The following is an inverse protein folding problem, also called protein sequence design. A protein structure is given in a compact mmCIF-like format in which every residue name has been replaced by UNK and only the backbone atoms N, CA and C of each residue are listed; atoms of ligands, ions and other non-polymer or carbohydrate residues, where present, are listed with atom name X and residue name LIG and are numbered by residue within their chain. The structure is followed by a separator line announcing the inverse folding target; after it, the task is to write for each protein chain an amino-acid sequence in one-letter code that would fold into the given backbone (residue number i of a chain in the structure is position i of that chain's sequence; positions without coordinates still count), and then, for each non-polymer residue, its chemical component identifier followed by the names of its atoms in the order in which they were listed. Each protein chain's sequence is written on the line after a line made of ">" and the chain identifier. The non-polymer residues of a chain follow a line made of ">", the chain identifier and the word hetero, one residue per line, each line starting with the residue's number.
data_IF_540507343699
#
_entry.id   IF_540507343699
#
_cell.length_a   1.000
_cell.length_b   1.000
_cell.length_c   1.000
_cell.angle_alpha   90.00
_cell.angle_beta   90.00
_cell.angle_gamma   90.00
#
_symmetry.space_group_name_H-M   'P 1'
#
loop_
_entity.id
_entity.type
_entity.pdbx_description
1 polymer ?
#
# COMPACT_ATOMS: atom_id res chain seq x y z
N UNK A 1 17.40 -51.86 -18.25
CA UNK A 1 16.37 -51.99 -18.05
C UNK A 1 15.99 -50.16 -17.26
N UNK A 2 17.23 -49.52 -16.73
CA UNK A 2 16.87 -48.25 -16.32
C UNK A 2 16.83 -47.37 -17.32
N UNK A 3 17.13 -47.37 -18.57
CA UNK A 3 17.07 -46.11 -19.04
C UNK A 3 15.94 -46.40 -20.26
N UNK A 4 14.71 -47.36 -20.13
CA UNK A 4 13.49 -46.77 -20.52
C UNK A 4 12.36 -46.48 -19.77
N UNK A 5 12.81 -46.15 -18.34
CA UNK A 5 11.84 -45.40 -17.23
C UNK A 5 11.87 -44.06 -17.35
N UNK A 6 13.05 -43.26 -17.78
CA UNK A 6 13.69 -42.06 -18.08
C UNK A 6 12.91 -41.58 -19.33
N UNK A 7 12.56 -42.63 -20.22
CA UNK A 7 12.27 -42.12 -21.46
C UNK A 7 10.49 -41.97 -21.54
N UNK A 8 10.05 -42.90 -20.78
CA UNK A 8 8.68 -43.08 -20.39
C UNK A 8 8.18 -41.89 -19.61
N UNK A 9 8.45 -41.12 -18.79
CA UNK A 9 8.01 -40.13 -17.92
C UNK A 9 8.37 -38.82 -18.43
N UNK A 10 9.64 -38.52 -18.81
CA UNK A 10 9.89 -37.30 -19.72
C UNK A 10 9.42 -36.84 -20.83
N UNK A 11 9.16 -37.15 -21.88
CA UNK A 11 8.15 -37.85 -23.15
C UNK A 11 6.56 -37.03 -22.96
N UNK A 12 5.55 -36.98 -22.12
CA UNK A 12 4.57 -36.66 -21.79
C UNK A 12 4.63 -35.22 -21.05
N UNK A 13 5.65 -35.30 -20.43
CA UNK A 13 6.09 -33.61 -19.76
C UNK A 13 6.31 -32.62 -21.08
N UNK A 14 7.13 -33.30 -21.26
CA UNK A 14 7.87 -31.91 -22.73
C UNK A 14 7.41 -32.31 -23.81
N UNK A 15 6.22 -33.60 -24.44
CA UNK A 15 4.93 -33.06 -25.24
C UNK A 15 4.05 -32.49 -24.60
N UNK A 16 3.41 -32.99 -23.52
CA UNK A 16 2.71 -32.18 -23.14
C UNK A 16 2.92 -29.72 -22.61
N UNK A 17 4.29 -29.68 -22.73
CA UNK A 17 4.75 -28.35 -22.86
C UNK A 17 5.03 -27.71 -24.18
N UNK A 18 5.30 -28.76 -25.15
CA UNK A 18 5.46 -28.17 -26.47
C UNK A 18 3.88 -27.86 -27.48
N UNK A 19 3.22 -28.84 -27.17
CA UNK A 19 1.62 -28.96 -27.59
C UNK A 19 1.50 -27.46 -27.55
N UNK A 20 1.49 -26.72 -25.76
CA UNK A 20 0.77 -25.95 -25.00
C UNK A 20 1.78 -24.53 -25.89
N UNK A 21 3.11 -25.02 -25.71
CA UNK A 21 4.10 -23.93 -26.63
C UNK A 21 3.15 -23.41 -27.96
N UNK A 22 2.79 -24.56 -28.41
CA UNK A 22 2.25 -24.18 -30.14
C UNK A 22 1.04 -23.63 -29.93
N UNK A 23 -0.16 -24.69 -29.27
CA UNK A 23 -1.53 -23.56 -29.39
C UNK A 23 -1.64 -22.16 -28.46
N UNK A 24 -0.80 -21.90 -27.69
CA UNK A 24 -0.81 -20.65 -27.09
C UNK A 24 -0.09 -19.78 -28.16
N UNK A 25 0.81 -19.80 -28.95
CA UNK A 25 1.48 -19.13 -29.88
C UNK A 25 0.49 -18.88 -31.19
N UNK A 26 -0.64 -20.07 -31.05
CA UNK A 26 -1.60 -19.63 -32.59
C UNK A 26 -2.93 -19.44 -31.47
N UNK A 27 -3.51 -19.30 -30.12
CA UNK A 27 -4.58 -18.71 -29.95
C UNK A 27 -3.85 -16.70 -29.17
N UNK A 28 -2.65 -16.18 -30.20
CA UNK A 28 -2.68 -15.17 -29.70
C UNK A 28 -3.08 -14.31 -30.95
N UNK A 29 -4.11 -13.48 -31.03
CA UNK A 29 -4.76 -12.62 -31.98
C UNK A 29 -3.11 -11.91 -32.18
N UNK A 30 -3.46 -11.39 -33.88
CA UNK A 30 -2.38 -10.31 -34.42
C UNK A 30 -2.42 -9.33 -33.21
N UNK A 31 -1.20 -8.78 -32.91
CA UNK A 31 -0.48 -7.76 -31.72
C UNK A 31 -1.02 -6.33 -32.77
N UNK A 32 -2.00 -5.85 -32.13
CA UNK A 32 -2.41 -4.35 -32.93
C UNK A 32 -1.09 -3.77 -32.87
N UNK A 33 -1.17 -2.67 -33.96
CA UNK A 33 0.35 -2.15 -34.25
C UNK A 33 -0.26 -0.42 -33.35
N UNK A 34 0.94 -0.45 -32.58
CA UNK A 34 0.55 0.34 -31.07
C UNK A 34 0.45 1.90 -32.24
N UNK A 35 -0.54 3.32 -31.75
CA UNK A 35 -0.06 4.41 -31.58
C UNK A 35 1.30 4.88 -31.81
N UNK A 36 1.55 5.95 -32.41
CA UNK A 36 2.95 6.61 -32.33
C UNK A 36 3.26 6.98 -30.84
N UNK A 37 4.09 6.98 -30.54
CA UNK A 37 4.34 7.29 -29.18
C UNK A 37 3.79 8.64 -28.37
N UNK A 38 3.69 9.65 -29.32
CA UNK A 38 3.26 11.19 -29.23
C UNK A 38 1.39 11.29 -28.74
N UNK A 39 1.11 10.34 -29.41
CA UNK A 39 -0.43 10.26 -29.18
C UNK A 39 -0.90 9.45 -28.10
N UNK A 40 0.17 8.86 -27.11
CA UNK A 40 -0.15 7.95 -26.05
C UNK A 40 -0.65 8.42 -24.61
N UNK A 41 -2.04 8.21 -24.29
CA UNK A 41 -2.39 9.31 -22.96
C UNK A 41 -1.38 8.97 -21.79
N UNK A 42 -1.48 10.36 -20.64
CA UNK A 42 -0.21 10.48 -20.30
C UNK A 42 -0.31 9.66 -18.89
N UNK A 43 -1.61 8.90 -18.48
CA UNK A 43 -1.68 7.33 -17.88
C UNK A 43 -0.92 6.30 -18.33
N UNK A 44 -1.54 5.91 -19.64
CA UNK A 44 -0.41 5.23 -20.28
C UNK A 44 1.30 5.46 -20.26
N UNK A 45 1.66 6.66 -20.54
CA UNK A 45 3.11 6.99 -20.51
C UNK A 45 3.33 6.33 -19.03
N UNK A 46 2.70 6.92 -18.03
CA UNK A 46 2.51 6.50 -16.74
C UNK A 46 3.17 5.13 -16.53
N UNK A 47 2.01 4.54 -16.83
CA UNK A 47 2.26 2.84 -16.50
C UNK A 47 3.72 2.47 -17.46
N UNK A 48 3.92 3.40 -18.65
CA UNK A 48 4.93 2.32 -19.21
C UNK A 48 6.26 2.88 -18.32
N UNK A 49 6.67 3.75 -17.86
CA UNK A 49 7.83 4.75 -16.89
C UNK A 49 7.64 3.55 -15.59
N UNK A 50 6.58 3.37 -15.47
CA UNK A 50 6.24 2.51 -14.49
C UNK A 50 6.67 1.13 -14.39
N UNK A 51 7.01 0.44 -15.29
CA UNK A 51 6.90 -0.62 -15.64
C UNK A 51 5.96 -1.69 -16.23
N UNK A 52 4.93 -1.02 -16.42
CA UNK A 52 4.01 -1.96 -16.11
C UNK A 52 2.80 -1.44 -14.69
N UNK A 53 3.32 -0.95 -14.40
CA UNK A 53 2.36 -0.40 -12.90
C UNK A 53 2.08 0.89 -13.30
N UNK A 54 0.53 1.11 -12.79
CA UNK A 54 -0.19 2.63 -12.91
C UNK A 54 0.50 3.17 -11.59
N UNK A 55 0.82 4.17 -11.17
CA UNK A 55 1.30 5.03 -10.21
C UNK A 55 0.10 5.99 -10.37
N UNK A 56 0.33 6.71 -8.62
CA UNK A 56 -0.63 7.76 -7.80
C UNK A 56 -0.18 8.76 -9.14
N UNK A 57 1.02 9.11 -9.76
CA UNK A 57 1.19 10.66 -10.66
C UNK A 57 0.57 9.76 -11.62
N UNK A 58 -0.25 9.29 -12.71
CA UNK A 58 -1.11 9.26 -13.72
C UNK A 58 -2.28 10.09 -13.04
N UNK A 59 -2.94 9.81 -12.09
CA UNK A 59 -3.71 11.15 -11.36
C UNK A 59 -3.79 12.32 -11.99
N UNK A 60 -2.49 12.85 -11.66
CA UNK A 60 -2.00 14.37 -11.69
C UNK A 60 -1.67 14.51 -13.32
N UNK A 61 -1.32 13.60 -13.96
CA UNK A 61 -0.93 13.67 -15.58
C UNK A 61 -1.69 13.42 -16.19
N UNK A 62 -2.76 12.68 -16.36
CA UNK A 62 -4.26 12.64 -16.88
C UNK A 62 -5.22 13.81 -16.18
N UNK A 63 -4.56 14.12 -14.87
CA UNK A 63 -6.00 15.35 -14.73
C UNK A 63 -5.03 16.65 -15.85
N UNK A 64 -4.12 16.96 -15.90
CA UNK A 64 -2.89 17.99 -16.90
C UNK A 64 -3.62 17.93 -18.39
N UNK A 65 -3.99 16.66 -18.85
CA UNK A 65 -4.23 16.57 -20.12
C UNK A 65 -5.59 16.72 -20.27
N UNK A 66 -6.75 16.08 -19.03
CA UNK A 66 -8.28 17.07 -19.30
C UNK A 66 -8.29 18.58 -19.05
N UNK A 67 -7.24 19.22 -18.53
CA UNK A 67 -6.85 20.66 -18.22
C UNK A 67 -7.14 21.13 -19.86
N UNK A 68 -5.61 20.87 -20.36
CA UNK A 68 -5.25 21.03 -22.04
C UNK A 68 -6.63 20.63 -22.99
N UNK A 69 -7.20 19.40 -22.85
CA UNK A 69 -8.35 18.73 -23.54
C UNK A 69 -9.71 20.18 -23.24
N UNK A 70 -9.42 20.79 -22.58
CA UNK A 70 -10.79 22.26 -21.67
C UNK A 70 -11.67 21.63 -21.26
N UNK A 71 -11.71 20.33 -20.49
CA UNK A 71 -12.53 19.27 -19.70
C UNK A 71 -12.54 19.61 -18.52
N UNK A 72 -11.52 20.49 -17.95
CA UNK A 72 -11.01 20.54 -16.57
C UNK A 72 -10.40 21.93 -16.65
N UNK A 73 -10.74 23.11 -15.99
CA UNK A 73 -10.17 24.11 -15.66
C UNK A 73 -9.37 24.39 -14.38
N UNK A 74 -7.90 24.66 -14.83
CA UNK A 74 -7.00 24.32 -13.78
C UNK A 74 -7.01 25.82 -13.20
N UNK A 75 -6.79 25.96 -11.91
CA UNK A 75 -6.48 26.91 -11.43
C UNK A 75 -5.08 26.81 -10.19
N UNK A 76 -4.91 28.11 -10.06
CA UNK A 76 -4.06 28.42 -8.81
C UNK A 76 -4.24 29.17 -7.69
N UNK A 77 -3.84 28.84 -6.73
CA UNK A 77 -4.12 29.46 -5.62
C UNK A 77 -3.01 30.31 -5.09
N UNK A 78 -3.64 31.38 -4.02
CA UNK A 78 -2.74 32.19 -3.67
C UNK A 78 -0.83 31.70 -3.12
N UNK A 79 -1.78 30.42 -2.31
CA UNK A 79 -0.25 29.25 -1.49
C UNK A 79 0.57 28.89 -3.02
N UNK A 80 0.25 28.96 -4.07
CA UNK A 80 0.92 28.03 -5.09
C UNK A 80 0.17 26.86 -5.60
N UNK A 81 -0.77 26.64 -4.48
CA UNK A 81 -1.35 25.16 -4.98
C UNK A 81 -2.59 25.12 -6.44
N UNK A 82 -2.12 23.97 -7.14
CA UNK A 82 -3.11 23.57 -8.04
C UNK A 82 -4.27 23.30 -7.94
N UNK A 83 -5.22 23.89 -7.88
CA UNK A 83 -6.90 23.30 -8.11
C UNK A 83 -7.60 22.90 -9.43
N UNK A 84 -8.25 22.13 -9.62
CA UNK A 84 -8.67 21.39 -10.57
C UNK A 84 -10.34 21.97 -10.14
N UNK A 85 -11.16 22.38 -11.52
CA UNK A 85 -12.74 22.32 -11.49
C UNK A 85 -13.18 21.48 -12.85
N UNK A 86 -14.85 21.40 -13.03
CA UNK A 86 -15.17 20.65 -13.84
C UNK A 86 -15.49 22.02 -14.83
N UNK A 87 -15.27 22.11 -15.72
CA UNK A 87 -15.47 22.94 -17.31
C UNK A 87 -16.92 23.31 -17.21
N UNK A 88 -17.23 24.45 -17.50
CA UNK A 88 -19.14 24.41 -17.54
C UNK A 88 -19.79 24.19 -19.29
N UNK A 89 -18.63 24.20 -20.08
CA UNK A 89 -18.75 24.23 -21.23
C UNK A 89 -17.28 23.24 -21.57
N UNK A 90 -17.48 21.75 -21.99
CA UNK A 90 -16.62 20.80 -22.86
C UNK A 90 -16.62 20.56 -23.88
N UNK A 91 -16.18 21.72 -24.88
CA UNK A 91 -16.46 21.33 -26.50
C UNK A 91 -15.27 20.72 -27.08
N UNK A 92 -14.80 19.69 -25.95
CA UNK A 92 -14.48 18.55 -27.01
C UNK A 92 -14.95 17.55 -27.85
N UNK A 93 -14.79 17.73 -29.03
CA UNK A 93 -15.20 16.55 -30.00
C UNK A 93 -14.71 15.14 -29.95
N UNK A 94 -12.87 14.87 -29.04
CA UNK A 94 -12.89 13.76 -28.52
C UNK A 94 -13.76 12.94 -27.29
N UNK A 95 -13.79 11.54 -28.05
CA UNK A 95 -14.59 11.06 -26.85
C UNK A 95 -13.55 10.71 -25.55
N UNK A 96 -14.40 10.15 -24.60
CA UNK A 96 -13.74 10.33 -23.34
C UNK A 96 -12.92 8.72 -23.09
N UNK A 97 -11.61 8.78 -22.84
CA UNK A 97 -11.46 7.29 -22.17
C UNK A 97 -12.09 6.80 -21.26
N UNK A 98 -12.25 5.72 -20.75
CA UNK A 98 -12.94 5.19 -19.53
C UNK A 98 -12.34 5.66 -18.57
N UNK A 99 -10.71 5.52 -18.09
CA UNK A 99 -9.85 5.65 -16.66
C UNK A 99 -10.12 7.34 -17.15
N UNK A 100 -10.32 8.06 -17.50
CA UNK A 100 -10.65 10.18 -17.94
C UNK A 100 -12.03 10.16 -17.06
N UNK A 101 -12.94 9.30 -18.00
CA UNK A 101 -14.18 9.47 -16.88
C UNK A 101 -14.10 9.01 -15.66
N UNK A 102 -13.71 7.93 -15.37
CA UNK A 102 -13.30 7.72 -14.05
C UNK A 102 -12.39 8.98 -12.54
N UNK A 103 -11.93 9.97 -13.48
CA UNK A 103 -10.97 10.75 -13.06
C UNK A 103 -12.03 11.93 -13.21
N UNK A 104 -13.35 12.58 -14.17
CA UNK A 104 -13.82 13.69 -14.03
C UNK A 104 -15.11 13.15 -12.59
N UNK A 105 -15.35 12.11 -12.60
CA UNK A 105 -16.14 11.56 -11.75
C UNK A 105 -15.70 11.61 -10.56
N UNK A 106 -14.81 11.58 -10.44
CA UNK A 106 -13.67 11.98 -9.21
C UNK A 106 -13.96 12.52 -8.63
N UNK A 107 -13.39 13.79 -9.72
CA UNK A 107 -13.75 15.61 -9.37
C UNK A 107 -15.05 16.26 -9.23
N UNK A 108 -16.08 15.08 -9.53
CA UNK A 108 -17.56 15.62 -9.84
C UNK A 108 -18.01 14.86 -8.35
N UNK A 109 -17.77 14.31 -7.57
CA UNK A 109 -17.79 13.63 -6.67
C UNK A 109 -16.91 14.43 -5.46
N UNK A 110 -15.86 14.89 -5.46
CA UNK A 110 -15.06 15.27 -4.85
C UNK A 110 -15.57 17.35 -4.70
N UNK A 111 -15.96 17.51 -5.47
CA UNK A 111 -16.99 19.29 -5.79
C UNK A 111 -18.07 18.68 -5.25
N UNK A 112 -18.16 18.66 -3.41
CA UNK A 112 -19.47 19.35 -2.82
C UNK A 112 -20.22 20.21 -3.63
N UNK A 113 -21.26 20.40 -2.75
CA UNK A 113 -22.45 21.03 -3.12
C UNK A 113 -21.57 22.80 -2.46
N UNK A 114 -20.75 22.62 -1.76
CA UNK A 114 -20.04 24.12 -1.30
C UNK A 114 -18.59 24.32 -1.57
N UNK A 115 -18.25 23.42 -2.36
CA UNK A 115 -16.25 23.24 -2.93
C UNK A 115 -16.51 23.22 -4.23
N UNK A 116 -16.60 24.13 -5.35
CA UNK A 116 -16.55 24.03 -6.73
C UNK A 116 -15.17 23.51 -7.47
N UNK A 117 -13.61 23.50 -6.58
CA UNK A 117 -12.51 23.32 -7.05
C UNK A 117 -12.29 22.27 -6.23
N UNK A 118 -11.02 21.30 -6.65
CA UNK A 118 -10.60 20.32 -5.79
C UNK A 118 -9.25 20.59 -5.67
N UNK A 119 -8.33 20.31 -4.82
CA UNK A 119 -6.64 20.27 -5.16
C UNK A 119 -5.59 19.25 -5.83
N UNK A 120 -5.22 19.45 -6.97
CA UNK A 120 -5.16 18.30 -7.75
C UNK A 120 -4.59 16.80 -6.90
N UNK A 121 -3.40 16.95 -5.62
CA UNK A 121 -3.16 16.38 -4.86
C UNK A 121 -3.99 15.47 -3.88
N UNK A 122 -5.25 16.45 -3.78
CA UNK A 122 -6.28 15.14 -2.73
C UNK A 122 -7.24 14.06 -3.87
N UNK A 123 -6.94 14.21 -5.10
CA UNK A 123 -7.48 12.99 -5.93
C UNK A 123 -6.74 11.87 -5.85
N UNK A 124 -5.49 11.77 -4.98
CA UNK A 124 -4.45 11.12 -5.05
C UNK A 124 -4.68 9.88 -3.81
N UNK A 125 -3.66 9.09 -2.91
CA UNK A 125 -3.53 8.15 -1.88
C UNK A 125 -3.76 9.10 -0.52
N UNK A 126 -4.73 9.07 0.09
CA UNK A 126 -4.72 9.76 1.56
C UNK A 126 -5.93 10.10 1.69
N UNK A 127 -6.22 10.49 0.77
CA UNK A 127 -7.86 10.85 0.77
C UNK A 127 -9.01 10.08 0.39
N UNK A 128 -9.74 9.78 0.85
CA UNK A 128 -11.39 9.24 1.23
C UNK A 128 -11.49 8.38 1.46
N UNK A 129 -12.72 7.25 1.65
CA UNK A 129 -13.00 5.97 1.77
C UNK A 129 -13.34 5.03 0.56
N UNK A 130 -13.35 5.53 -0.50
CA UNK A 130 -13.25 4.57 -1.53
C UNK A 130 -12.15 5.26 -2.48
N UNK A 131 -11.01 5.67 -2.02
CA UNK A 131 -10.02 5.89 -3.08
C UNK A 131 -9.52 4.54 -3.83
N UNK A 132 -9.79 3.48 -2.65
CA UNK A 132 -8.84 2.01 -3.20
C UNK A 132 -9.60 1.07 -4.40
N UNK A 133 -11.07 1.59 -4.20
CA UNK A 133 -11.96 0.94 -5.11
C UNK A 133 -12.37 1.76 -6.24
N UNK A 134 -12.09 3.02 -6.65
CA UNK A 134 -11.97 3.60 -7.34
C UNK A 134 -10.96 3.33 -8.61
N UNK A 135 -9.51 3.79 -7.21
CA UNK A 135 -8.01 3.52 -7.83
C UNK A 135 -8.10 2.31 -8.61
N UNK A 136 -8.96 1.25 -7.80
CA UNK A 136 -8.38 -0.05 -8.88
C UNK A 136 -9.58 -0.18 -10.14
N UNK A 137 -10.24 0.69 -10.14
CA UNK A 137 -11.09 0.76 -10.93
C UNK A 137 -10.59 1.46 -12.16
N UNK A 138 -9.29 2.26 -12.24
CA UNK A 138 -8.58 3.14 -12.36
C UNK A 138 -7.55 2.81 -13.54
N UNK A 139 -6.87 1.93 -12.35
CA UNK A 139 -5.86 1.38 -12.75
C UNK A 139 -6.05 -0.20 -13.37
N UNK A 140 -7.44 -0.37 -13.44
CA UNK A 140 -7.76 -1.49 -14.45
C UNK A 140 -8.46 -0.80 -15.95
N UNK A 141 -8.68 0.16 -16.05
CA UNK A 141 -9.58 0.94 -17.10
C UNK A 141 -8.02 1.43 -18.06
N UNK A 142 -7.04 1.87 -17.17
CA UNK A 142 -5.75 2.61 -17.73
C UNK A 142 -4.80 0.62 -18.31
N UNK A 143 -4.94 -0.32 -17.55
CA UNK A 143 -4.49 -1.24 -18.18
C UNK A 143 -5.13 -2.42 -19.33
N UNK A 144 -6.82 -2.38 -19.14
CA UNK A 144 -6.85 -2.67 -20.19
C UNK A 144 -6.87 -1.54 -21.42
N UNK A 145 -7.09 -0.41 -21.77
CA UNK A 145 -6.65 0.39 -22.64
C UNK A 145 -4.97 -0.14 -23.36
N UNK A 146 -4.17 -0.01 -22.22
CA UNK A 146 -2.53 -0.61 -22.33
C UNK A 146 -2.68 -1.73 -22.84
N UNK A 147 -3.66 -2.67 -22.61
CA UNK A 147 -3.46 -4.49 -23.03
C UNK A 147 -4.12 -4.04 -24.54
N UNK A 148 -5.10 -3.54 -25.12
CA UNK A 148 -5.84 -3.30 -26.26
C UNK A 148 -4.70 -2.53 -27.27
N UNK A 149 -3.69 -1.50 -26.90
CA UNK A 149 -2.93 -1.13 -27.65
C UNK A 149 -1.56 -1.96 -27.59
N UNK A 150 -1.86 -3.08 -27.20
CA UNK A 150 -0.72 -4.24 -27.35
C UNK A 150 0.45 -3.50 -26.40
N UNK A 151 0.46 -2.65 -25.44
CA UNK A 151 1.45 -2.43 -24.73
C UNK A 151 2.59 -2.87 -23.80
N UNK A 152 1.44 -3.82 -23.25
CA UNK A 152 1.70 -4.50 -22.19
C UNK A 152 0.82 -6.06 -22.47
N UNK A 153 1.80 -7.13 -21.71
CA UNK A 153 1.05 -8.20 -21.77
C UNK A 153 0.26 -8.62 -20.92
N UNK A 154 -1.12 -9.20 -20.48
CA UNK A 154 -1.59 -9.93 -19.63
C UNK A 154 -0.45 -10.62 -18.46
N UNK A 155 -0.87 -10.16 -17.35
CA UNK A 155 -0.25 -11.28 -16.33
C UNK A 155 -0.47 -12.39 -16.80
N UNK A 156 0.57 -13.52 -16.77
CA UNK A 156 0.16 -14.80 -16.30
C UNK A 156 -0.30 -15.41 -15.87
N UNK A 157 -1.52 -15.59 -16.11
CA UNK A 157 -2.27 -16.17 -15.30
C UNK A 157 -2.43 -17.15 -14.15
N UNK A 158 -2.53 -16.58 -12.83
CA UNK A 158 -2.38 -17.24 -11.72
C UNK A 158 -2.57 -18.13 -11.71
N UNK A 159 -3.75 -18.78 -11.95
CA UNK A 159 -4.76 -20.05 -12.42
C UNK A 159 -3.55 -21.52 -12.97
N UNK A 160 -3.32 -21.03 -14.37
CA UNK A 160 -2.16 -21.78 -15.28
C UNK A 160 -1.27 -21.60 -14.45
N UNK A 161 -0.70 -20.93 -13.78
CA UNK A 161 0.93 -21.17 -13.01
C UNK A 161 0.87 -22.21 -11.72
N UNK A 162 -0.73 -21.98 -11.42
CA UNK A 162 -0.81 -22.96 -9.67
C UNK A 162 -0.90 -24.03 -10.50
N UNK A 163 -1.86 -24.94 -12.25
CA UNK A 163 -2.07 -26.10 -12.63
C UNK A 163 -0.99 -26.32 -13.34
N UNK A 164 0.30 -25.80 -13.20
CA UNK A 164 1.83 -26.14 -13.98
C UNK A 164 2.23 -27.04 -12.93
N UNK A 165 2.08 -26.07 -11.40
CA UNK A 165 2.92 -26.27 -10.53
C UNK A 165 2.27 -27.80 -9.47
N UNK A 166 0.68 -27.78 -9.88
CA UNK A 166 0.02 -28.86 -9.30
C UNK A 166 0.21 -29.99 -10.23
N UNK A 167 0.34 -29.81 -11.62
CA UNK A 167 0.69 -31.54 -12.67
C UNK A 167 2.16 -31.58 -12.42
N UNK A 168 3.18 -30.09 -12.10
CA UNK A 168 4.67 -31.00 -11.54
C UNK A 168 4.48 -31.88 -10.37
N UNK A 169 3.80 -31.40 -9.42
CA UNK A 169 3.90 -31.68 -8.19
C UNK A 169 3.02 -33.31 -8.45
N UNK A 170 2.39 -33.49 -9.40
CA UNK A 170 1.07 -34.82 -8.88
C UNK A 170 2.44 -35.66 -9.85
N UNK A 171 3.05 -35.37 -11.07
CA UNK A 171 3.95 -36.21 -11.81
C UNK A 171 5.28 -36.58 -11.08
N UNK A 172 5.76 -35.82 -10.38
CA UNK A 172 6.77 -36.28 -8.92
C UNK A 172 6.34 -37.13 -8.02
N UNK A 173 5.09 -36.69 -7.72
CA UNK A 173 4.44 -38.16 -6.75
C UNK A 173 4.31 -39.58 -7.87
N UNK A 174 4.43 -39.35 -8.84
CA UNK A 174 4.06 -40.87 -9.73
C UNK A 174 5.37 -41.26 -9.79
N UNK A 175 6.66 -40.08 -10.05
CA UNK A 175 7.70 -40.60 -9.79
C UNK A 175 8.22 -41.45 -8.42
N UNK A 176 7.82 -40.97 -7.76
CA UNK A 176 8.16 -41.55 -6.64
C UNK A 176 7.29 -43.32 -6.24
N UNK A 177 6.13 -42.74 -6.74
CA UNK A 177 5.29 -43.67 -6.44
C UNK A 177 5.37 -45.39 -6.99
N UNK A 178 6.18 -45.09 -8.28
CA UNK A 178 6.39 -45.45 -9.15
C UNK A 178 8.09 -46.30 -8.73
N UNK A 179 8.67 -46.14 -8.19
CA UNK A 179 10.22 -45.93 -7.27
C UNK A 179 10.06 -46.66 -6.12
N UNK A 180 9.14 -47.08 -5.55
CA UNK A 180 8.63 -47.51 -4.60
C UNK A 180 8.80 -49.28 -4.44
N UNK A 181 8.17 -49.41 -6.04
CA UNK A 181 8.44 -51.00 -6.02
C UNK A 181 9.67 -51.56 -6.30
N UNK A 182 10.79 -50.86 -6.41
CA UNK A 182 12.50 -50.83 -6.50
C UNK A 182 13.08 -51.35 -5.09
N UNK A 183 12.46 -51.79 -4.23
CA UNK A 183 13.33 -51.91 -2.72
C UNK A 183 13.69 -50.58 -2.29
N UNK A 184 14.48 -50.48 -0.72
CA UNK A 184 14.25 -49.76 0.44
C UNK A 184 15.18 -48.48 -0.03
N UNK A 185 16.52 -49.23 -0.76
CA UNK A 185 18.15 -48.29 -0.99
C UNK A 185 17.72 -47.78 -2.36
N UNK A 186 17.04 -48.53 -3.65
CA UNK A 186 16.76 -47.68 -4.18
C UNK A 186 15.46 -46.31 -4.12
N UNK A 187 14.96 -46.88 -3.65
CA UNK A 187 13.81 -45.39 -3.18
C UNK A 187 14.64 -44.35 -1.96
N UNK A 188 15.39 -44.57 -1.64
CA UNK A 188 15.97 -43.74 -0.31
C UNK A 188 17.30 -43.00 -1.37
N UNK A 189 17.86 -43.23 -2.54
CA UNK A 189 18.56 -42.56 -3.00
C UNK A 189 17.71 -42.30 -3.67
N UNK A 190 16.90 -42.32 -4.52
CA UNK A 190 16.11 -41.57 -5.50
C UNK A 190 15.03 -40.36 -4.73
N UNK A 191 14.58 -41.08 -3.20
CA UNK A 191 13.97 -39.76 -2.65
C UNK A 191 15.26 -38.36 -2.39
N UNK A 192 16.45 -39.08 -1.90
CA UNK A 192 17.01 -37.88 -1.19
C UNK A 192 17.52 -37.06 -2.36
N UNK A 193 17.94 -37.48 -3.50
CA UNK A 193 18.28 -37.12 -5.19
C UNK A 193 17.15 -35.91 -5.72
N UNK A 194 16.26 -36.39 -5.50
CA UNK A 194 14.76 -35.68 -6.08
C UNK A 194 14.10 -34.87 -4.96
N UNK A 195 13.92 -35.24 -4.04
CA UNK A 195 13.17 -34.13 -2.63
C UNK A 195 14.12 -32.85 -2.78
N UNK A 196 15.80 -33.50 -2.07
CA UNK A 196 16.10 -32.21 -1.45
C UNK A 196 16.04 -31.21 -2.46
N UNK A 197 16.61 -31.38 -3.72
CA UNK A 197 16.75 -30.25 -4.31
C UNK A 197 15.28 -29.79 -4.98
N UNK A 198 14.17 -30.17 -4.75
CA UNK A 198 13.11 -29.92 -5.05
C UNK A 198 12.58 -28.83 -4.33
N UNK A 199 12.87 -29.21 -2.88
CA UNK A 199 12.25 -28.38 -1.49
C UNK A 199 12.82 -26.98 -1.93
N UNK A 200 14.50 -27.15 -2.01
CA UNK A 200 14.89 -25.81 -2.45
C UNK A 200 14.19 -24.96 -2.97
N UNK A 201 14.02 -24.50 -4.22
CA UNK A 201 13.30 -24.23 -5.49
C UNK A 201 12.13 -24.13 -4.75
N UNK A 202 11.31 -25.27 -4.23
CA UNK A 202 10.07 -24.38 -3.91
C UNK A 202 9.72 -23.58 -2.74
N UNK A 203 11.04 -23.54 -1.52
CA UNK A 203 10.98 -22.83 -0.31
C UNK A 203 11.50 -21.30 -0.65
N UNK A 204 12.41 -20.86 -2.43
CA UNK A 204 12.77 -19.88 -2.48
C UNK A 204 12.10 -19.33 -3.64
N UNK A 205 11.24 -20.03 -4.49
CA UNK A 205 10.41 -19.40 -5.32
C UNK A 205 9.00 -18.78 -4.42
N UNK A 206 8.87 -19.24 -2.90
CA UNK A 206 7.90 -18.90 -2.22
C UNK A 206 8.24 -16.94 -1.64
N UNK A 207 9.34 -17.07 -1.77
CA UNK A 207 9.91 -15.36 -1.94
C UNK A 207 10.61 -14.64 -2.68
N UNK A 208 10.36 -15.04 -3.83
CA UNK A 208 10.07 -14.13 -5.03
C UNK A 208 9.02 -13.51 -4.81
N UNK A 209 8.55 -12.35 -4.59
CA UNK A 209 7.09 -11.60 -4.53
C UNK A 209 6.89 -11.82 -5.96
N UNK A 210 5.86 -12.53 -5.91
CA UNK A 210 5.53 -12.56 -7.21
C UNK A 210 4.18 -11.33 -7.15
N UNK A 211 4.59 -10.54 -7.32
CA UNK A 211 3.80 -9.35 -7.69
C UNK A 211 3.22 -9.36 -9.23
N UNK A 212 1.77 -9.37 -9.79
CA UNK A 212 1.20 -9.35 -10.86
C UNK A 212 2.14 -8.15 -11.41
N UNK A 213 3.20 -8.23 -11.82
CA UNK A 213 3.74 -7.12 -12.86
C UNK A 213 3.12 -7.12 -14.23
N UNK A 214 2.92 -6.39 -14.79
CA UNK A 214 1.99 -7.10 -16.35
C UNK A 214 3.50 -6.69 -16.87
N UNK A 215 3.95 -7.44 -17.98
CA UNK A 215 5.10 -7.03 -18.24
C UNK A 215 4.90 -6.46 -19.68
N UNK A 216 5.57 -5.39 -19.89
CA UNK A 216 5.32 -4.15 -21.51
C UNK A 216 6.13 -5.48 -22.40
N UNK A 217 5.37 -5.25 -23.63
CA UNK A 217 5.23 -6.12 -25.07
C UNK A 217 7.10 -5.33 -25.40
N UNK A 218 7.16 -5.59 -26.73
CA UNK A 218 8.19 -4.80 -27.21
C UNK A 218 8.00 -3.40 -27.55
N UNK A 219 6.85 -3.37 -28.26
CA UNK A 219 5.98 -2.10 -28.48
C UNK A 219 6.05 -1.26 -27.00
N UNK A 220 5.73 -1.65 -26.08
CA UNK A 220 5.61 -0.70 -24.80
C UNK A 220 7.21 -0.52 -24.13
N UNK A 221 8.02 -1.39 -24.48
CA UNK A 221 9.56 -0.91 -24.40
C UNK A 221 10.00 -0.02 -25.01
N UNK A 222 9.76 0.02 -26.14
CA UNK A 222 10.57 1.20 -27.80
C UNK A 222 9.20 2.57 -26.86
N UNK A 223 8.18 2.58 -26.75
CA UNK A 223 7.74 3.84 -26.21
C UNK A 223 8.30 4.10 -25.08
N UNK A 224 8.02 3.18 -23.75
CA UNK A 224 9.34 3.70 -22.79
C UNK A 224 10.34 4.29 -23.01
N UNK A 225 11.35 3.68 -24.11
CA UNK A 225 12.33 4.26 -24.30
C UNK A 225 12.62 5.74 -24.73
N UNK A 226 11.50 5.47 -25.91
CA UNK A 226 11.66 7.06 -26.61
C UNK A 226 11.18 8.28 -25.27
N UNK A 227 10.03 7.79 -24.44
CA UNK A 227 9.18 8.61 -23.38
C UNK A 227 10.70 9.35 -22.24
N UNK A 228 11.05 8.45 -22.04
CA UNK A 228 12.83 8.49 -21.64
C UNK A 228 13.86 9.19 -22.07
N UNK A 229 13.80 9.31 -22.83
CA UNK A 229 14.98 10.07 -23.55
C UNK A 229 14.50 11.19 -24.35
N UNK A 230 13.24 11.24 -24.62
CA UNK A 230 12.62 12.71 -24.62
C UNK A 230 12.74 13.33 -23.65
N UNK A 231 12.07 15.33 -24.63
CA UNK A 231 11.92 16.22 -23.78
C UNK A 231 11.25 16.01 -22.48
N UNK A 232 10.23 15.83 -22.82
CA UNK A 232 9.04 15.27 -22.10
C UNK A 232 8.99 14.52 -20.36
N UNK A 233 10.59 13.63 -20.19
CA UNK A 233 10.88 12.78 -19.72
C UNK A 233 10.71 13.57 -18.00
N UNK A 234 11.15 15.00 -17.90
CA UNK A 234 10.67 15.22 -16.38
C UNK A 234 9.50 15.39 -15.96
N UNK A 235 8.71 15.68 -16.80
CA UNK A 235 6.61 15.90 -16.46
C UNK A 235 6.26 14.82 -15.86
N UNK A 236 6.65 13.37 -16.77
CA UNK A 236 6.41 12.15 -16.16
C UNK A 236 7.06 11.14 -15.29
N UNK A 237 8.40 11.91 -14.94
CA UNK A 237 9.02 11.25 -13.94
C UNK A 237 8.45 10.79 -12.52
N UNK A 238 8.32 9.45 -12.23
CA UNK A 238 7.78 9.33 -11.04
C UNK A 238 9.08 9.41 -10.21
N UNK A 239 8.10 9.87 -8.89
CA UNK A 239 9.38 10.37 -7.48
C UNK A 239 9.98 8.99 -7.01
N UNK A 240 10.95 9.33 -6.45
CA UNK A 240 11.51 7.86 -6.37
C UNK A 240 11.43 6.76 -5.22
N UNK A 241 10.14 7.83 -4.46
CA UNK A 241 9.25 6.86 -3.28
C UNK A 241 7.98 7.20 -3.42
N UNK A 242 7.19 6.68 -4.06
CA UNK A 242 5.64 6.76 -4.33
C UNK A 242 4.76 6.07 -3.13
N UNK A 243 4.18 6.89 -1.99
CA UNK A 243 3.12 6.55 -1.53
C UNK A 243 1.66 5.85 -2.45
N UNK A 244 1.45 4.36 -1.52
CA UNK A 244 0.24 4.32 -2.87
C UNK A 244 0.87 2.89 -3.86
N UNK A 245 1.96 2.50 -4.15
CA UNK A 245 2.19 2.53 -5.39
C UNK A 245 2.11 0.42 -4.94
N UNK A 246 1.85 -0.15 -3.86
CA UNK A 246 2.34 -1.08 -3.00
C UNK A 246 1.10 -1.60 -2.47
N UNK A 247 -0.07 -1.18 -2.68
CA UNK A 247 -1.38 -2.16 -2.75
C UNK A 247 -2.27 -1.07 -1.56
N UNK A 248 -3.02 -1.73 -0.76
CA UNK A 248 -3.86 -1.25 0.24
C UNK A 248 -3.26 -1.31 1.45
N UNK A 249 -2.15 -1.93 1.80
CA UNK A 249 -1.18 -2.29 2.65
C UNK A 249 -0.28 -0.84 2.50
N UNK A 250 -0.48 -0.01 1.94
CA UNK A 250 0.18 1.37 1.66
C UNK A 250 -0.78 2.88 2.43
N UNK A 251 -2.27 2.51 2.25
CA UNK A 251 -2.59 2.97 3.49
C UNK A 251 -2.66 2.09 4.46
N UNK A 252 -1.50 1.68 4.87
CA UNK A 252 -1.10 1.55 6.16
C UNK A 252 -1.73 2.28 7.33
N UNK A 253 -2.10 1.59 8.25
CA UNK A 253 -2.45 3.03 9.68
C UNK A 253 -1.51 4.28 9.33
N UNK A 254 -1.67 5.00 9.78
CA UNK A 254 -1.01 6.17 9.73
C UNK A 254 0.24 6.23 10.61
N UNK A 255 0.83 5.64 10.53
CA UNK A 255 2.07 4.71 11.43
C UNK A 255 3.20 6.57 11.74
N UNK A 256 2.93 7.58 10.33
CA UNK A 256 4.45 8.26 10.46
C UNK A 256 2.62 9.67 10.92
N UNK A 257 3.04 10.69 11.08
CA UNK A 257 2.65 12.22 10.32
C UNK A 257 2.92 12.16 8.33
N UNK A 258 1.25 12.78 8.74
CA UNK A 258 0.70 12.72 7.28
C UNK A 258 0.40 14.35 6.99
N UNK A 259 0.09 14.92 5.93
CA UNK A 259 -0.17 15.82 5.48
C UNK A 259 -1.80 15.00 4.97
N UNK A 260 -2.55 15.76 4.63
CA UNK A 260 -4.13 14.88 4.02
C UNK A 260 -4.78 16.33 3.97
N UNK A 261 -5.62 16.24 3.04
CA UNK A 261 -6.37 17.26 2.34
C UNK A 261 -7.68 16.80 3.17
N UNK A 262 -8.11 18.22 3.61
CA UNK A 262 -9.61 18.02 4.47
C UNK A 262 -10.14 19.19 3.42
N UNK A 263 -12.14 19.01 3.23
CA UNK A 263 -12.44 19.56 2.74
C UNK A 263 -13.67 20.32 3.99
N UNK A 264 -13.22 20.46 4.85
CA UNK A 264 -14.18 20.91 6.11
C UNK A 264 -14.14 22.38 6.01
N UNK A 265 -14.80 23.03 6.61
CA UNK A 265 -15.29 23.97 6.54
C UNK A 265 -15.64 25.00 5.01
N UNK A 266 -15.88 23.95 4.28
CA UNK A 266 -16.26 24.43 2.64
C UNK A 266 -15.42 24.88 2.13
N UNK A 267 -13.96 24.87 2.61
CA UNK A 267 -12.41 25.25 1.95
C UNK A 267 -11.83 23.79 1.84
N UNK A 268 -11.01 24.08 0.41
CA UNK A 268 -9.63 22.67 1.08
C UNK A 268 -8.52 23.47 1.42
N UNK A 269 -8.04 22.33 2.34
CA UNK A 269 -6.73 23.20 3.36
C UNK A 269 -6.22 21.48 3.69
N UNK A 270 -4.62 22.04 3.87
CA UNK A 270 -3.74 20.76 4.25
C UNK A 270 -3.97 20.76 6.22
N UNK A 271 -4.42 19.53 6.29
CA UNK A 271 -4.21 18.97 7.78
C UNK A 271 -3.24 17.92 8.09
N UNK A 272 -2.47 18.33 9.17
CA UNK A 272 -1.69 17.77 9.65
C UNK A 272 -2.11 16.36 10.52
N UNK A 273 -1.91 15.08 9.79
CA UNK A 273 -2.32 13.79 10.77
C UNK A 273 -1.91 13.52 11.63
N UNK A 274 -1.86 13.43 12.89
CA UNK A 274 -1.06 12.73 14.23
C UNK A 274 -1.30 11.41 13.74
N UNK A 275 -0.44 10.31 14.14
CA UNK A 275 0.42 8.97 14.02
C UNK A 275 -0.78 8.29 14.73
N UNK A 276 -1.55 7.01 14.32
CA UNK A 276 -2.71 6.37 14.69
C UNK A 276 -1.95 5.98 16.13
N UNK A 277 -1.02 5.45 16.27
CA UNK A 277 0.20 4.66 16.89
C UNK A 277 0.57 6.11 18.40
N UNK A 278 0.07 5.68 19.42
CA UNK A 278 0.41 6.55 20.44
C UNK A 278 1.44 7.32 21.23
N UNK A 279 2.23 8.41 21.08
CA UNK A 279 3.70 8.52 21.37
C UNK A 279 4.42 7.71 22.01
N UNK A 280 5.20 6.98 21.81
CA UNK A 280 5.89 5.85 21.89
C UNK A 280 7.29 6.64 22.47
N UNK A 281 7.95 6.35 23.75
CA UNK A 281 8.84 6.63 23.85
C UNK A 281 10.28 6.35 22.64
N UNK A 282 9.92 5.75 21.70
CA UNK A 282 10.39 5.33 20.58
C UNK A 282 11.76 3.93 21.09
N UNK A 283 13.48 4.30 20.68
CA UNK A 283 13.92 3.53 21.34
C UNK A 283 15.08 4.63 21.99
N UNK A 284 14.35 5.65 22.70
CA UNK A 284 14.76 6.47 24.10
C UNK A 284 14.24 5.47 25.36
N UNK A 285 13.29 4.97 25.41
CA UNK A 285 13.12 3.60 26.38
C UNK A 285 14.16 2.97 26.62
N UNK A 286 15.00 2.48 25.67
CA UNK A 286 15.73 1.37 25.55
C UNK A 286 16.98 2.03 25.35
N UNK A 287 17.32 3.22 25.58
CA UNK A 287 18.51 4.04 26.08
C UNK A 287 18.47 4.07 27.57
N UNK A 288 17.10 4.55 28.03
CA UNK A 288 16.82 4.85 29.33
C UNK A 288 17.70 3.34 30.49
N UNK A 289 16.65 1.92 29.57
CA UNK A 289 17.63 0.77 30.32
C UNK A 289 18.74 0.34 30.33
N UNK A 290 19.37 1.10 29.04
CA UNK A 290 20.76 0.62 28.77
C UNK A 290 21.64 1.67 29.52
N UNK A 291 20.87 2.81 29.75
CA UNK A 291 21.69 3.78 31.23
C UNK A 291 21.23 3.50 32.31
N UNK A 292 20.37 2.58 32.58
CA UNK A 292 20.09 2.24 34.00
C UNK A 292 21.06 0.90 34.32
N UNK A 293 21.18 -0.30 32.94
CA UNK A 293 21.62 -1.13 32.63
C UNK A 293 23.43 -1.11 33.37
N UNK A 294 23.85 0.28 32.14
CA UNK A 294 25.37 0.45 32.34
C UNK A 294 25.67 1.22 33.89
N UNK A 295 24.47 1.80 34.67
CA UNK A 295 24.60 2.36 35.75
C UNK A 295 24.91 1.14 36.71
N UNK A 296 23.63 -0.04 36.48
CA UNK A 296 24.01 -1.13 37.82
C UNK A 296 25.08 -1.94 37.59
N UNK A 297 25.96 -2.03 36.16
CA UNK A 297 26.94 -2.56 36.32
C UNK A 297 28.21 -2.14 36.37
N UNK A 298 28.26 -0.51 36.56
CA UNK A 298 29.25 0.52 37.11
C UNK A 298 29.41 0.27 38.84
N UNK A 299 28.11 0.00 39.29
CA UNK A 299 27.70 -0.18 40.51
C UNK A 299 28.22 -1.36 41.35
N UNK A 300 28.13 -2.34 40.59
CA UNK A 300 28.48 -3.84 41.16
C UNK A 300 30.15 -3.81 41.31
N UNK A 301 30.96 -3.32 40.84
CA UNK A 301 31.85 -3.90 41.61
C UNK A 301 32.22 -2.83 42.42
N UNK A 302 31.72 -1.55 42.88
CA UNK A 302 32.10 -1.28 43.63
C UNK A 302 31.43 -1.64 44.94
N UNK A 303 30.84 -2.84 44.66
CA UNK A 303 29.92 -3.53 46.10
C UNK A 303 31.02 -4.39 46.45
N UNK A 304 31.92 -5.04 45.83
CA UNK A 304 33.38 -5.76 46.48
C UNK A 304 34.22 -5.37 47.08
N UNK A 305 34.37 -5.64 47.96
CA UNK A 305 35.52 -4.85 49.38
C UNK A 305 36.92 -4.82 48.96
N UNK A 306 37.17 -4.77 47.84
CA UNK A 306 39.18 -4.83 47.56
C UNK A 306 39.34 -3.62 46.74
N UNK A 307 38.42 -2.32 46.43
CA UNK A 307 39.12 -1.10 45.71
C UNK A 307 39.10 -0.05 46.58
N UNK A 308 40.18 0.82 47.16
CA UNK A 308 40.07 2.05 47.86
C UNK A 308 39.10 2.92 47.55
N UNK A 309 38.28 3.68 47.99
CA UNK A 309 36.79 3.80 47.87
C UNK A 309 37.76 5.73 48.31
N UNK A 310 37.12 7.00 46.97
CA UNK A 310 37.18 8.08 47.66
C UNK A 310 36.59 9.27 46.46
N UNK A 311 36.57 8.95 45.38
CA UNK A 311 36.46 10.14 44.62
C UNK A 311 35.22 9.32 43.18
N UNK A 312 35.58 8.06 42.78
CA UNK A 312 34.44 7.53 41.83
C UNK A 312 32.73 7.38 42.33
N UNK A 313 32.90 6.85 42.96
CA UNK A 313 31.17 6.77 44.21
C UNK A 313 30.59 7.84 43.98
N UNK A 314 30.32 8.68 43.73
CA UNK A 314 29.81 10.22 43.40
C UNK A 314 29.28 10.36 41.95
N UNK A 315 30.38 10.39 41.70
CA UNK A 315 30.10 10.92 39.85
C UNK A 315 29.25 10.27 39.27
N UNK A 316 29.18 8.71 39.20
CA UNK A 316 28.47 7.77 38.42
C UNK A 316 26.75 8.35 38.44
N UNK A 317 26.60 7.94 39.84
CA UNK A 317 24.95 7.96 40.07
C UNK A 317 24.50 9.51 39.24
N UNK A 318 25.14 10.48 39.88
CA UNK A 318 25.26 12.10 38.90
C UNK A 318 24.93 12.12 37.29
N UNK A 319 26.07 11.52 36.85
CA UNK A 319 25.99 11.47 35.49
C UNK A 319 24.95 10.52 34.88
N UNK A 320 24.55 9.66 35.25
CA UNK A 320 23.40 9.05 34.51
C UNK A 320 21.95 9.25 35.33
N UNK A 321 21.82 10.03 36.11
CA UNK A 321 20.80 11.04 36.70
C UNK A 321 20.50 11.71 35.55
N UNK A 322 21.73 12.65 35.01
CA UNK A 322 21.50 13.58 34.03
C UNK A 322 21.27 12.92 32.61
N UNK A 323 21.97 11.88 32.50
CA UNK A 323 21.69 11.44 31.31
C UNK A 323 20.21 10.59 30.86
N UNK A 324 19.40 10.05 31.97
CA UNK A 324 18.08 9.63 32.21
C UNK A 324 17.67 10.94 31.79
N UNK A 325 17.73 12.20 32.60
CA UNK A 325 17.05 13.31 32.89
C UNK A 325 17.15 14.05 31.14
N UNK A 326 17.84 13.69 30.90
CA UNK A 326 18.54 14.46 29.31
C UNK A 326 17.93 13.68 28.40
N UNK A 327 17.52 12.30 28.00
CA UNK A 327 16.57 11.78 27.45
C UNK A 327 14.92 11.66 27.79
N UNK A 328 14.38 11.47 29.37
CA UNK A 328 13.38 11.48 29.75
C UNK A 328 12.68 12.83 29.68
N UNK A 329 13.22 13.92 29.89
CA UNK A 329 12.68 15.77 29.86
C UNK A 329 12.23 15.59 27.74
N UNK A 330 12.97 15.34 27.36
CA UNK A 330 12.28 16.18 25.95
C UNK A 330 11.41 14.37 25.25
N UNK A 331 11.70 13.58 25.65
CA UNK A 331 10.53 12.58 25.49
C UNK A 331 9.10 13.02 26.08
N UNK A 332 9.53 13.22 27.64
CA UNK A 332 8.23 13.97 28.30
C UNK A 332 7.32 14.98 28.22
N UNK A 333 8.21 15.61 27.61
CA UNK A 333 8.25 17.02 27.54
C UNK A 333 7.01 16.92 25.75
N UNK A 334 7.56 15.97 25.02
CA UNK A 334 7.03 15.93 23.62
C UNK A 334 5.35 14.89 23.82
N UNK A 335 5.60 13.90 25.05
CA UNK A 335 4.05 13.12 25.48
C UNK A 335 2.92 14.76 26.00
N UNK A 336 3.81 15.31 27.11
CA UNK A 336 2.43 16.18 27.83
C UNK A 336 1.82 17.30 27.05
N UNK A 337 3.29 18.09 25.45
CA UNK A 337 2.39 18.53 24.58
C UNK A 337 1.15 17.66 23.76
N UNK A 338 0.77 17.16 23.96
CA UNK A 338 -0.31 16.47 23.08
C UNK A 338 -1.24 15.98 24.34
N UNK A 339 -2.76 17.13 24.65
CA UNK A 339 -3.47 17.07 25.29
C UNK A 339 -4.33 15.60 25.73
N UNK A 340 -4.52 15.49 27.06
CA UNK A 340 -4.71 14.24 27.91
C UNK A 340 -5.93 13.74 27.38
N UNK A 341 -6.92 14.83 26.74
CA UNK A 341 -8.28 14.87 26.51
C UNK A 341 -8.66 16.16 26.26
N UNK A 342 -9.62 16.17 25.17
CA UNK A 342 -10.00 16.91 24.35
C UNK A 342 -12.10 16.69 24.42
N UNK A 343 -13.01 17.93 23.93
CA UNK A 343 -13.93 17.42 23.30
C UNK A 343 -14.06 18.39 22.22
N UNK A 344 -14.17 18.19 20.67
CA UNK A 344 -14.66 19.08 19.92
C UNK A 344 -15.58 18.19 18.77
N UNK A 345 -16.39 19.19 17.99
CA UNK A 345 -17.01 18.95 16.95
C UNK A 345 -15.99 18.90 15.84
N UNK A 346 -15.65 17.81 14.75
CA UNK A 346 -14.99 17.78 14.12
C UNK A 346 -15.16 16.89 12.31
N UNK A 347 -14.89 17.12 11.36
CA UNK A 347 -14.85 16.33 10.81
C UNK A 347 -14.11 14.84 10.24
N UNK A 348 -14.50 13.96 9.99
CA UNK A 348 -14.02 12.21 9.68
C UNK A 348 -13.26 13.10 7.83
N UNK A 349 -11.81 12.91 7.87
CA UNK A 349 -10.88 12.89 6.78
C UNK A 349 -10.62 12.10 6.49
N UNK A 350 -10.73 11.03 7.03
CA UNK A 350 -9.88 9.97 6.59
C UNK A 350 -10.66 8.64 7.26
N UNK A 351 -10.65 7.95 6.37
CA UNK A 351 -11.46 5.98 6.88
C UNK A 351 -10.41 5.29 6.55
N UNK A 352 -9.98 3.99 7.11
CA UNK A 352 -9.11 3.30 6.58
C UNK A 352 -9.24 1.76 7.80
N UNK A 353 -9.27 0.12 7.18
CA UNK A 353 -9.19 -0.64 7.68
C UNK A 353 -8.45 -1.26 7.73
N UNK A 354 -7.45 -2.50 9.03
CA UNK A 354 -6.43 -3.07 8.51
C UNK A 354 -6.54 -4.20 9.56
N UNK A 355 -5.85 -5.29 8.94
CA UNK A 355 -6.59 -6.21 9.21
C UNK A 355 -4.82 -7.12 10.22
N UNK A 356 -5.38 -7.47 11.42
CA UNK A 356 -4.26 -8.26 12.25
C UNK A 356 -4.45 -9.59 12.14
N UNK A 357 -4.11 -10.58 12.21
CA UNK A 357 -3.67 -11.65 12.21
C UNK A 357 -3.61 -12.73 13.42
N UNK A 358 -4.20 -13.50 14.15
CA UNK A 358 -3.71 -14.19 15.37
C UNK A 358 -3.94 -15.43 14.75
N UNK A 359 -2.63 -16.03 15.42
CA UNK A 359 -2.26 -17.64 14.99
C UNK A 359 -2.98 -18.51 16.01
N UNK A 360 -3.27 -18.13 16.96
CA UNK A 360 -3.69 -19.03 18.17
C UNK A 360 -4.45 -18.09 19.59
N UNK A 361 -5.99 -18.44 19.64
CA UNK A 361 -6.53 -18.81 18.28
C UNK A 361 -6.87 -18.32 16.51
N UNK A 362 -6.81 -19.11 15.70
CA UNK A 362 -6.69 -18.51 14.34
C UNK A 362 -7.66 -17.37 14.60
N UNK A 363 -7.55 -16.57 14.42
CA UNK A 363 -8.60 -15.22 14.29
C UNK A 363 -8.50 -13.98 13.94
N UNK A 364 -9.10 -13.15 12.70
CA UNK A 364 -8.84 -12.09 11.87
C UNK A 364 -9.67 -10.54 13.26
N UNK A 365 -8.87 -10.37 13.38
CA UNK A 365 -9.42 -8.78 13.78
C UNK A 365 -9.11 -7.56 12.76
N UNK A 366 -9.99 -7.29 11.88
CA UNK A 366 -10.51 -6.14 11.89
C UNK A 366 -10.22 -4.77 12.50
N UNK A 367 -9.73 -3.85 12.44
CA UNK A 367 -9.43 -2.71 12.93
C UNK A 367 -9.90 -1.46 12.11
N UNK A 368 -10.98 -0.65 12.50
CA UNK A 368 -11.77 0.56 12.21
C UNK A 368 -11.14 1.63 12.36
N UNK A 369 -10.24 2.13 11.37
CA UNK A 369 -10.06 3.70 11.97
C UNK A 369 -10.08 4.88 11.46
N UNK A 370 -10.40 5.92 11.88
CA UNK A 370 -10.63 7.52 11.08
C UNK A 370 -9.44 8.26 11.59
N UNK A 371 -9.73 9.39 10.61
CA UNK A 371 -8.62 10.40 11.27
C UNK A 371 -10.10 11.80 11.46
N UNK A 372 -9.34 12.37 13.07
CA UNK A 372 -11.18 13.33 12.68
C UNK A 372 -10.05 14.49 13.06
N UNK A 373 -10.50 15.51 11.87
CA UNK A 373 -9.88 17.04 12.27
C UNK A 373 -10.58 17.95 12.96
N UNK A 374 -9.98 18.93 13.97
CA UNK A 374 -10.14 19.58 14.77
C UNK A 374 -10.03 20.90 14.40
N UNK A 375 -10.85 21.48 14.40
CA UNK A 375 -11.28 22.71 13.67
C UNK A 375 -10.07 24.09 14.01
N UNK A 376 -10.08 23.83 15.53
CA UNK A 376 -9.65 24.78 15.95
C UNK A 376 -8.28 24.50 15.97
N UNK A 377 -7.30 23.83 16.18
CA UNK A 377 -5.99 23.60 15.72
C UNK A 377 -5.89 22.98 14.36
N UNK A 378 -6.71 22.80 13.47
CA UNK A 378 -6.35 22.54 11.82
C UNK A 378 -5.45 20.89 12.04
N UNK A 379 -5.76 20.14 12.69
CA UNK A 379 -4.44 18.93 13.30
C UNK A 379 -5.86 17.83 12.85
N UNK A 380 -5.59 16.82 12.56
CA UNK A 380 -6.45 15.81 12.70
C UNK A 380 -5.72 14.70 13.43
N UNK A 381 -6.46 13.57 14.10
CA UNK A 381 -6.35 12.89 15.29
C UNK A 381 -6.65 11.31 14.86
N UNK A 382 -6.26 10.87 14.37
CA UNK A 382 -5.92 9.22 14.15
C UNK A 382 -6.68 8.21 15.21
N UNK A 383 -8.26 7.89 15.36
CA UNK A 383 -8.37 6.59 16.19
C UNK A 383 -8.49 5.12 15.32
N UNK A 384 -8.58 4.42 16.45
CA UNK A 384 -9.50 3.05 16.26
C UNK A 384 -10.26 3.61 16.95
N UNK A 385 -11.43 3.60 15.98
CA UNK A 385 -13.18 3.61 16.65
C UNK A 385 -13.58 2.11 16.83
N UNK A 386 -13.21 1.09 16.51
CA UNK A 386 -13.93 -0.10 16.91
C UNK A 386 -12.73 -1.45 15.86
N UNK A 387 -13.33 -2.97 16.93
CA UNK A 387 -12.70 -3.59 16.37
C UNK A 387 -13.99 -4.82 16.15
N UNK A 388 -13.81 -5.90 15.21
CA UNK A 388 -14.00 -6.67 14.84
C UNK A 388 -13.70 -8.28 14.73
N UNK A 389 -14.35 -8.84 15.67
CA UNK A 389 -12.95 -10.26 16.01
C UNK A 389 -13.85 -11.20 14.66
N UNK A 390 -13.07 -11.88 14.01
CA UNK A 390 -14.26 -12.77 13.27
C UNK A 390 -13.02 -14.23 13.37
N UNK A 391 -13.55 -15.82 13.49
CA UNK A 391 -12.64 -16.51 12.57
C UNK A 391 -11.85 -16.34 11.32
N UNK A 392 -10.86 -17.05 11.09
CA UNK A 392 -9.97 -16.67 9.75
C UNK A 392 -10.35 -17.23 8.56
N UNK A 393 -11.46 -18.38 8.86
CA UNK A 393 -11.91 -18.54 8.17
C UNK A 393 -13.50 -18.58 7.64
N UNK A 394 -13.76 -17.85 8.51
CA UNK A 394 -15.39 -17.07 8.13
C UNK A 394 -14.99 -15.77 7.50
N UNK A 395 -16.12 -15.86 6.02
CA UNK A 395 -16.56 -14.81 5.08
C UNK A 395 -17.63 -13.49 5.45
N UNK A 396 -17.89 -13.66 6.63
CA UNK A 396 -19.14 -12.79 7.19
C UNK A 396 -18.12 -11.18 7.35
N UNK A 397 -18.98 -10.27 7.12
CA UNK A 397 -18.49 -8.60 7.29
C UNK A 397 -19.66 -8.42 8.05
N UNK A 398 -19.35 -7.43 8.83
CA UNK A 398 -20.21 -6.17 9.60
C UNK A 398 -20.50 -5.18 8.94
N UNK A 399 -21.67 -5.19 8.15
CA UNK A 399 -22.21 -3.92 8.04
C UNK A 399 -22.59 -2.96 8.60
N UNK A 400 -22.96 -2.87 9.99
CA UNK A 400 -22.99 -1.84 10.95
C UNK A 400 -21.74 -1.04 10.85
N UNK A 401 -20.43 -1.90 10.74
CA UNK A 401 -18.76 -1.18 11.02
C UNK A 401 -18.84 -0.47 9.56
N UNK A 402 -19.30 -1.02 8.57
CA UNK A 402 -18.56 -0.02 7.36
C UNK A 402 -19.74 0.76 7.14
N UNK A 403 -20.93 0.97 7.69
CA UNK A 403 -21.42 2.27 7.16
C UNK A 403 -21.39 3.31 8.90
N UNK A 404 -20.61 2.89 9.78
CA UNK A 404 -20.57 3.60 10.72
C UNK A 404 -20.34 5.22 11.16
N UNK A 405 -19.19 5.50 9.90
CA UNK A 405 -18.42 6.40 9.52
C UNK A 405 -17.80 6.64 8.07
N UNK A 406 -18.55 8.36 7.38
CA UNK A 406 -18.01 8.12 6.11
C UNK A 406 -17.02 9.66 6.65
N UNK A 407 -15.89 9.55 5.20
CA UNK A 407 -15.01 10.38 5.15
C UNK A 407 -16.12 11.92 4.77
N UNK A 408 -15.98 12.79 5.71
CA UNK A 408 -17.15 14.22 5.54
C UNK A 408 -17.86 14.30 6.30
N UNK A 409 -18.29 12.91 7.12
CA UNK A 409 -18.99 13.02 8.48
C UNK A 409 -18.41 14.16 9.66
N UNK A 410 -19.51 15.05 9.90
CA UNK A 410 -19.66 15.70 11.00
C UNK A 410 -19.70 14.89 12.50
N UNK A 411 -18.86 15.14 13.33
CA UNK A 411 -18.75 14.29 14.69
C UNK A 411 -18.60 14.98 15.63
N UNK A 412 -19.55 14.78 17.07
CA UNK A 412 -19.22 15.64 18.22
C UNK A 412 -18.04 13.95 18.93
N UNK A 413 -16.38 14.71 18.97
CA UNK A 413 -15.83 13.80 19.93
C UNK A 413 -14.99 14.22 21.09
N UNK A 414 -15.20 13.12 21.94
CA UNK A 414 -15.28 13.53 23.25
C UNK A 414 -13.79 12.49 23.32
N UNK A 415 -12.50 12.86 23.76
CA UNK A 415 -11.34 11.90 23.23
C UNK A 415 -10.05 12.05 23.87
N UNK A 416 -9.52 11.49 23.86
CA UNK A 416 -7.88 11.67 24.79
C UNK A 416 -7.08 11.34 23.79
N UNK A 417 -6.23 11.85 22.94
CA UNK A 417 -5.43 11.92 21.91
C UNK A 417 -4.14 11.51 22.50
N UNK A 418 -3.76 11.86 23.42
CA UNK A 418 -2.59 11.21 24.05
C UNK A 418 -2.66 9.83 24.38
N UNK A 419 -3.79 9.15 25.24
CA UNK A 419 -3.69 7.68 24.94
C UNK A 419 -4.76 6.80 23.67
N UNK A 420 -4.73 7.88 22.89
CA UNK A 420 -5.37 7.29 21.19
C UNK A 420 -6.45 6.47 21.67
N UNK A 421 -7.47 6.73 22.19
CA UNK A 421 -8.61 6.31 23.17
C UNK A 421 -9.81 7.37 22.84
N UNK A 422 -10.94 6.96 22.00
CA UNK A 422 -12.31 7.52 22.23
C UNK A 422 -12.73 7.51 23.53
N UNK A 423 -13.69 8.47 23.59
CA UNK A 423 -14.60 8.38 24.91
C UNK A 423 -16.51 8.07 24.76
N UNK A 424 -16.25 8.86 23.56
CA UNK A 424 -17.55 8.78 23.21
C UNK A 424 -17.28 9.46 21.55
N UNK A 425 -17.96 9.29 20.60
CA UNK A 425 -18.11 9.48 18.64
C UNK A 425 -19.34 9.76 18.75
N UNK A 426 -20.01 11.03 18.63
CA UNK A 426 -21.87 10.77 18.15
C UNK A 426 -21.38 11.57 16.79
N UNK A 427 -22.49 10.88 15.87
CA UNK A 427 -21.94 11.93 14.47
C UNK A 427 -23.61 12.50 14.88
N UNK A 428 -23.18 14.17 14.07
CA UNK A 428 -23.94 15.58 13.85
C UNK A 428 -24.44 15.08 12.43
N UNK A 429 -23.28 15.43 11.54
CA UNK A 429 -23.78 15.28 10.11
C UNK A 429 -23.69 14.12 9.31
N UNK A 430 -24.35 13.84 8.65
CA UNK A 430 -24.29 12.78 7.81
C UNK A 430 -24.02 13.11 6.67
N UNK A 431 -23.00 12.90 5.55
CA UNK A 431 -22.69 12.79 3.98
C UNK A 431 -24.02 12.06 3.52
N UNK A 432 -24.47 12.43 2.47
CA UNK A 432 -25.55 12.23 1.72
C UNK A 432 -25.19 10.89 1.25
N UNK A 433 -25.83 9.91 1.38
CA UNK A 433 -25.51 8.43 0.59
C UNK A 433 -25.11 8.51 -0.59
#
# INVERSE_FOLDING_TARGET
>A
MVSSLVVLTLCPVLFGALVYAVRRREAMAPVPVPPPPQELAAALVNLLLGKGEVTPKAIETTGLELVHAGRLRLERKADGTRTVRLADEADSRRPLRAFEELLLERVRHRCRVHVDRVPMEALGPGDGDEYWVWWRGFQRSVQEEALALGLIRPTREKYLTWTLRIAGVLAWVGVLYACSGFGPVVFDVVFKATVVPSVVPLLWFQWFPRRPRSRLTAAGRQASAWWRTGPHAAAHRLPDRQVGAKGPASALPVRAPRRIWSSYEKSWHVVDTAPLDRPRWGHVWQLVLLAIALCAATVAPALTPRIPHGVTLDAGPALVGAVVAALWLPAHRRIRRVPAEVAFRGAVISRWDYTTRHDDPPTITVHYCCSIEDPGSHRAWSFKVDEWRHPMFSNDSNPELENRFRVGDVVDLHCSPRRRKIYSITMVEAVPR
#
